data_IF_237009296079
#
_entry.id   IF_237009296079
#
_cell.length_a   1.000
_cell.length_b   1.000
_cell.length_c   1.000
_cell.angle_alpha   90.00
_cell.angle_beta   90.00
_cell.angle_gamma   90.00
#
_symmetry.space_group_name_H-M   'P 1'
#
loop_
_entity.id
_entity.type
_entity.pdbx_description
1 polymer ?
#
# COMPACT_ATOMS: atom_id res chain seq x y z
N UNK A 1 13.14 2.94 -8.44
CA UNK A 1 12.53 2.16 -7.74
C UNK A 1 13.92 1.41 -6.94
N UNK A 2 15.21 1.85 -7.93
CA UNK A 2 16.34 1.12 -7.62
C UNK A 2 16.74 1.37 -6.36
N UNK A 3 17.18 2.99 -6.14
CA UNK A 3 17.05 3.60 -4.82
C UNK A 3 16.09 3.12 -3.38
N UNK A 4 15.11 2.49 -3.92
CA UNK A 4 14.52 2.29 -2.61
C UNK A 4 14.44 0.96 -1.87
N UNK A 5 14.66 -0.35 -3.14
CA UNK A 5 15.13 -0.91 -2.98
C UNK A 5 16.25 -1.33 -1.81
N UNK A 6 17.92 -0.48 -2.70
CA UNK A 6 19.07 -0.70 -1.44
C UNK A 6 18.55 -0.19 -0.30
N UNK A 7 17.85 1.38 -0.24
CA UNK A 7 17.76 1.71 1.31
C UNK A 7 16.65 0.51 2.20
N UNK A 8 15.76 -0.74 1.87
CA UNK A 8 14.87 -1.37 2.45
C UNK A 8 16.11 -2.32 2.75
N UNK A 9 17.06 -2.81 1.73
CA UNK A 9 18.07 -3.73 2.09
C UNK A 9 19.28 -3.17 3.14
N UNK A 10 19.56 -1.80 3.21
CA UNK A 10 20.11 -1.44 4.10
C UNK A 10 19.56 -1.48 5.26
N UNK A 11 18.17 -1.62 5.60
CA UNK A 11 17.55 -1.58 6.76
C UNK A 11 17.38 -3.13 7.22
N UNK A 12 17.05 -4.04 6.31
CA UNK A 12 17.74 -5.51 6.25
C UNK A 12 18.95 -5.80 7.20
N UNK A 13 19.66 -5.10 6.43
CA UNK A 13 20.85 -5.70 6.93
C UNK A 13 21.71 -5.19 8.09
N UNK A 14 21.01 -4.01 8.35
CA UNK A 14 20.96 -2.95 10.10
C UNK A 14 20.39 -3.67 10.84
N UNK A 15 19.01 -4.67 11.01
CA UNK A 15 18.61 -5.52 11.81
C UNK A 15 18.70 -7.08 11.55
N UNK A 16 19.41 -7.10 10.91
CA UNK A 16 20.89 -8.53 10.50
C UNK A 16 19.86 -9.86 10.01
N UNK A 17 19.03 -9.55 9.65
CA UNK A 17 17.86 -10.12 8.79
C UNK A 17 18.77 -10.99 7.40
N UNK A 18 18.98 -12.12 7.64
CA UNK A 18 19.17 -13.11 6.53
C UNK A 18 18.43 -13.59 5.27
N UNK A 19 18.07 -13.99 5.90
CA UNK A 19 16.35 -14.73 5.05
C UNK A 19 14.69 -14.29 5.68
N UNK A 20 14.17 -13.82 5.10
CA UNK A 20 12.91 -13.65 5.24
C UNK A 20 11.47 -13.80 4.08
N UNK A 21 10.13 -13.89 4.62
CA UNK A 21 9.23 -13.50 3.58
C UNK A 21 8.93 -12.68 3.53
N UNK A 22 7.93 -11.99 2.29
CA UNK A 22 7.40 -10.53 2.29
C UNK A 22 5.97 -11.21 2.03
N UNK A 23 5.38 -10.18 3.45
CA UNK A 23 3.73 -9.95 3.15
C UNK A 23 3.83 -8.54 2.66
N UNK A 24 2.89 -8.70 1.98
CA UNK A 24 2.77 -7.35 1.12
C UNK A 24 1.47 -6.71 0.27
N UNK A 25 0.96 -5.81 0.78
CA UNK A 25 -0.37 -5.11 0.08
C UNK A 25 -0.55 -4.24 -0.96
N UNK A 26 -1.43 -3.81 -1.86
CA UNK A 26 -0.99 -2.90 -2.88
C UNK A 26 0.37 -2.65 -3.78
N UNK A 27 0.71 -1.33 -3.44
CA UNK A 27 2.04 -1.17 -4.08
C UNK A 27 2.83 -1.09 -3.02
N UNK A 28 3.00 -1.88 -1.70
CA UNK A 28 4.11 -2.75 -1.10
C UNK A 28 4.28 -4.07 -1.88
N UNK A 29 3.50 -4.79 -3.19
CA UNK A 29 3.92 -5.49 -3.48
C UNK A 29 4.52 -5.43 -5.13
N UNK A 30 4.69 -3.93 -5.13
CA UNK A 30 5.37 -3.60 -6.06
C UNK A 30 6.83 -3.49 -5.86
N UNK A 31 6.98 -3.19 -4.76
CA UNK A 31 8.20 -3.37 -3.85
C UNK A 31 8.85 -4.44 -3.81
N UNK A 32 8.13 -5.46 -3.36
CA UNK A 32 8.61 -6.45 -2.65
C UNK A 32 9.08 -7.38 -4.36
N UNK A 33 8.13 -7.40 -4.88
CA UNK A 33 8.50 -8.09 -6.19
C UNK A 33 10.16 -7.43 -6.83
N UNK A 34 10.04 -6.40 -6.71
CA UNK A 34 11.56 -5.17 -7.14
C UNK A 34 12.87 -5.66 -6.68
N UNK A 35 12.27 -5.92 -4.78
CA UNK A 35 13.31 -6.10 -4.22
C UNK A 35 13.75 -7.62 -4.19
N UNK A 36 13.15 -8.88 -4.17
CA UNK A 36 12.99 -10.63 -4.41
C UNK A 36 13.96 -9.94 -5.92
N UNK A 37 14.16 -9.66 -6.57
CA UNK A 37 14.78 -9.89 -8.15
C UNK A 37 16.03 -9.62 -7.99
N UNK A 38 16.23 -8.14 -7.01
CA UNK A 38 17.59 -7.84 -6.76
C UNK A 38 18.39 -8.78 -5.70
N UNK A 39 17.59 -8.89 -4.69
CA UNK A 39 18.39 -10.35 -3.56
C UNK A 39 17.62 -11.12 -3.77
N UNK A 40 17.20 -11.99 -4.17
CA UNK A 40 16.78 -13.79 -4.23
C UNK A 40 16.98 -14.61 -3.41
N UNK A 41 18.41 -13.99 -3.03
CA UNK A 41 19.04 -14.90 -1.97
C UNK A 41 18.41 -14.76 -0.30
N UNK A 42 18.27 -13.66 -0.13
CA UNK A 42 17.07 -12.91 1.28
C UNK A 42 16.09 -13.56 1.12
N UNK A 43 15.55 -13.63 0.36
CA UNK A 43 13.94 -13.68 0.20
C UNK A 43 13.15 -15.22 0.31
N UNK A 44 12.38 -15.96 1.06
CA UNK A 44 12.37 -17.19 1.22
C UNK A 44 10.64 -17.24 0.52
N UNK A 45 10.58 -16.30 0.59
CA UNK A 45 8.79 -16.75 -0.64
C UNK A 45 8.22 -14.94 -0.49
N UNK A 46 6.95 -14.68 -1.09
CA UNK A 46 6.18 -13.95 -0.80
C UNK A 46 4.68 -14.34 -0.87
N UNK A 47 4.17 -13.26 -0.36
CA UNK A 47 2.67 -13.59 -0.11
C UNK A 47 1.92 -12.07 -0.62
N UNK A 48 1.42 -12.08 -1.80
CA UNK A 48 0.84 -10.91 -2.14
C UNK A 48 -0.54 -10.64 -1.83
N UNK A 49 -1.27 -9.72 -1.22
CA UNK A 49 -2.30 -9.29 -0.64
C UNK A 49 -2.71 -8.25 -1.61
N UNK A 50 -3.65 -8.61 -2.70
CA UNK A 50 -4.05 -7.42 -3.51
C UNK A 50 -3.55 -6.55 -4.68
N UNK A 51 -2.07 -7.19 -5.14
CA UNK A 51 -0.83 -6.72 -5.34
C UNK A 51 -0.20 -7.51 -6.38
N UNK A 52 0.93 -7.25 -6.88
CA UNK A 52 1.87 -7.48 -7.41
C UNK A 52 1.32 -7.85 -9.24
N UNK A 53 0.04 -7.39 -9.49
CA UNK A 53 -0.96 -7.71 -10.52
C UNK A 53 -1.32 -6.23 -10.99
N UNK A 54 -0.36 -5.14 -10.98
CA UNK A 54 -0.65 -3.62 -11.74
C UNK A 54 -0.44 -4.27 -13.24
N UNK A 55 -1.13 -5.00 -14.44
CA UNK A 55 -0.49 -4.52 -15.81
C UNK A 55 -1.16 -3.37 -15.67
N UNK A 56 -0.65 -1.97 -15.50
CA UNK A 56 -0.62 -0.40 -16.17
C UNK A 56 -0.94 -0.47 -17.53
N UNK A 57 -1.61 -1.95 -18.26
CA UNK A 57 -2.02 -1.76 -19.40
C UNK A 57 -3.54 -1.49 -19.47
N UNK A 58 -4.28 -1.23 -18.66
CA UNK A 58 -5.77 -0.72 -18.59
C UNK A 58 -5.96 0.39 -18.66
N UNK A 59 -5.39 1.42 -18.45
CA UNK A 59 -5.37 2.76 -18.37
C UNK A 59 -3.75 3.23 -18.63
N UNK A 60 -3.98 4.27 -19.95
CA UNK A 60 -2.70 5.08 -20.12
C UNK A 60 -2.68 6.23 -19.54
N UNK A 61 -2.75 5.96 -18.12
CA UNK A 61 -2.12 6.92 -16.86
C UNK A 61 -0.32 7.17 -17.30
N UNK A 62 0.02 8.17 -17.04
CA UNK A 62 1.70 8.68 -16.70
C UNK A 62 1.61 8.55 -15.39
N UNK A 63 3.02 8.21 -15.23
CA UNK A 63 3.73 8.17 -14.04
C UNK A 63 3.36 9.15 -13.01
N UNK A 64 3.14 10.36 -13.57
CA UNK A 64 2.82 12.18 -13.09
C UNK A 64 1.49 11.72 -12.40
N UNK A 65 0.72 11.49 -13.82
CA UNK A 65 -1.08 11.61 -13.01
C UNK A 65 -1.38 10.51 -11.94
N UNK A 66 -0.26 9.53 -11.74
CA UNK A 66 -0.65 8.08 -10.66
C UNK A 66 0.11 9.12 -9.56
N UNK A 67 1.35 9.63 -9.31
CA UNK A 67 1.56 10.70 -8.50
C UNK A 67 0.54 11.69 -8.26
N UNK A 68 -0.02 12.12 -9.04
CA UNK A 68 -1.03 13.05 -8.76
C UNK A 68 -2.57 12.79 -8.12
N UNK A 69 -2.33 11.72 -8.89
CA UNK A 69 -3.82 11.04 -7.66
C UNK A 69 -4.25 10.79 -6.62
N UNK A 70 -2.60 9.81 -6.21
CA UNK A 70 -1.99 9.56 -5.09
C UNK A 70 -1.97 11.15 -3.76
N UNK A 71 -1.53 11.68 -3.95
CA UNK A 71 -0.91 13.20 -3.60
C UNK A 71 -2.41 13.87 -3.13
N UNK A 72 -3.40 14.15 -4.22
CA UNK A 72 -4.66 14.87 -4.02
C UNK A 72 -5.70 13.51 -3.17
N UNK A 73 -5.54 12.43 -3.28
CA UNK A 73 -6.24 11.99 -2.59
C UNK A 73 -5.93 11.56 -0.97
N UNK A 74 -4.86 11.31 -0.81
CA UNK A 74 -3.85 11.63 0.33
C UNK A 74 -4.21 13.10 1.23
N UNK A 75 -4.09 14.08 0.48
CA UNK A 75 -4.83 15.43 0.92
C UNK A 75 -5.95 16.02 1.07
N UNK A 76 -6.93 15.06 0.34
CA UNK A 76 -8.64 15.59 -0.09
C UNK A 76 -8.74 14.57 1.34
N UNK A 77 -8.54 13.51 1.51
CA UNK A 77 -8.84 12.55 2.52
C UNK A 77 -9.06 12.86 3.57
N UNK A 78 -8.77 14.43 4.56
CA UNK A 78 -8.70 14.88 5.76
C UNK A 78 -10.38 15.84 5.86
N UNK A 79 -10.64 15.67 7.06
CA UNK A 79 -12.18 16.00 7.45
C UNK A 79 -12.15 16.21 8.95
N UNK A 80 -13.09 17.56 9.03
CA UNK A 80 -12.95 18.74 10.30
C UNK A 80 -13.83 17.83 11.16
N UNK A 81 -14.29 16.69 11.29
CA UNK A 81 -15.29 16.05 12.19
C UNK A 81 -15.54 14.59 11.70
N UNK A 82 -15.95 14.16 12.46
CA UNK A 82 -16.49 12.20 12.60
C UNK A 82 -17.34 12.31 11.53
N UNK A 83 -18.56 13.47 11.41
CA UNK A 83 -19.83 12.88 11.05
C UNK A 83 -19.71 12.89 9.45
N UNK A 84 -18.92 14.25 9.15
CA UNK A 84 -18.60 14.36 7.58
C UNK A 84 -17.45 12.92 7.24
N UNK A 85 -16.71 12.25 7.76
CA UNK A 85 -15.72 11.12 7.86
C UNK A 85 -17.10 9.89 7.40
N UNK A 86 -18.04 9.62 8.66
CA UNK A 86 -18.67 8.38 8.47
C UNK A 86 -19.97 8.79 7.43
N UNK A 87 -20.16 9.77 6.66
CA UNK A 87 -20.71 10.25 5.88
C UNK A 87 -20.09 9.83 4.35
N UNK A 88 -19.09 10.57 4.30
CA UNK A 88 -18.11 9.50 2.67
C UNK A 88 -17.76 8.10 2.84
N UNK A 89 -17.76 7.53 4.17
CA UNK A 89 -17.57 5.95 4.52
C UNK A 89 -18.75 5.58 4.09
N UNK A 90 -19.40 5.94 4.49
CA UNK A 90 -21.21 5.35 4.25
C UNK A 90 -21.96 5.69 2.37
N UNK A 91 -21.04 6.31 1.82
CA UNK A 91 -21.11 6.66 0.41
C UNK A 91 -20.16 5.70 0.18
N UNK A 92 -19.24 4.98 0.29
CA UNK A 92 -17.97 4.30 0.15
C UNK A 92 -18.15 2.79 -0.11
N UNK A 93 -19.26 2.25 0.98
CA UNK A 93 -19.30 1.21 1.59
C UNK A 93 -20.62 0.81 1.00
N UNK A 94 -20.80 -0.43 -0.10
CA UNK A 94 -22.06 -1.20 -0.46
C UNK A 94 -23.34 -1.57 0.78
N UNK A 95 -22.63 -1.53 2.28
CA UNK A 95 -23.02 -1.87 3.02
C UNK A 95 -23.01 -1.17 4.80
N UNK A 96 -23.81 -1.02 5.89
CA UNK A 96 -23.27 0.00 6.85
C UNK A 96 -23.45 -1.02 8.06
N UNK A 97 -23.10 -1.13 9.27
CA UNK A 97 -23.52 -1.99 10.27
C UNK A 97 -22.87 -0.82 11.36
N UNK A 98 -23.22 -1.25 12.86
CA UNK A 98 -22.10 -0.62 13.87
C UNK A 98 -20.98 -0.89 14.16
N UNK A 99 -20.86 -2.88 13.25
CA UNK A 99 -19.56 -3.16 13.77
C UNK A 99 -18.34 -2.88 12.29
N UNK A 100 -18.97 -2.04 11.17
CA UNK A 100 -18.33 -1.56 10.45
C UNK A 100 -17.83 -0.01 10.54
N UNK A 101 -19.07 0.55 11.65
CA UNK A 101 -18.26 2.25 11.86
C UNK A 101 -17.39 1.70 13.02
N UNK A 102 -17.11 1.14 13.90
CA UNK A 102 -16.34 0.58 14.84
C UNK A 102 -14.79 0.19 13.78
N UNK A 103 -14.79 -0.46 12.88
CA UNK A 103 -13.70 -1.22 12.33
C UNK A 103 -12.89 0.51 11.08
N UNK A 104 -13.72 1.66 10.79
CA UNK A 104 -13.60 2.38 9.92
C UNK A 104 -13.21 3.64 10.76
N UNK A 105 -13.17 3.71 12.38
CA UNK A 105 -13.06 4.48 13.39
C UNK A 105 -11.61 4.53 13.49
N UNK A 106 -11.49 2.50 14.16
CA UNK A 106 -10.21 2.11 14.05
C UNK A 106 -8.74 2.56 12.81
N UNK A 107 -9.51 2.53 11.66
CA UNK A 107 -8.67 2.44 10.59
C UNK A 107 -8.25 4.36 10.53
N UNK A 108 -8.50 5.27 11.79
CA UNK A 108 -8.13 6.12 11.52
C UNK A 108 -7.04 7.04 13.00
N UNK A 109 -6.47 5.34 13.64
CA UNK A 109 -5.96 5.91 14.14
C UNK A 109 -5.41 7.07 14.92
#
# INVERSE_FOLDING_TARGET
MHNLVNWLNEIINELRIEHFYFLSHSWGSFVALFYLLNHPEKVQGSILIDGGYQTKRLQEKTLEEEIAYYEKDFDEYVFNNWDEFFKSEKEAYTRWSSLLEVAVKDSRG
#
